data_IF_886280626787
#
_entry.id   IF_886280626787
#
_cell.length_a   1.000
_cell.length_b   1.000
_cell.length_c   1.000
_cell.angle_alpha   90.00
_cell.angle_beta   90.00
_cell.angle_gamma   90.00
#
_symmetry.space_group_name_H-M   'P 1'
#
loop_
_entity.id
_entity.type
_entity.pdbx_description
1 polymer ?
#
# COMPACT_ATOMS: atom_id res chain seq x y z
N UNK A 1 -18.35 -19.22 2.04
CA UNK A 1 -17.61 -18.78 0.70
C UNK A 1 -16.13 -18.43 0.72
N UNK A 2 -14.94 -19.31 0.70
CA UNK A 2 -14.95 -19.79 -0.55
C UNK A 2 -15.81 -21.24 -0.87
N UNK A 3 -15.27 -22.07 -2.26
CA UNK A 3 -15.74 -23.50 -2.02
C UNK A 3 -14.85 -24.32 -1.61
N UNK A 4 -14.87 -25.42 -1.02
CA UNK A 4 -14.57 -26.41 0.07
C UNK A 4 -13.31 -27.13 -0.47
N UNK A 5 -12.90 -27.02 -2.14
CA UNK A 5 -11.73 -27.24 -2.82
C UNK A 5 -10.59 -26.17 -2.21
N UNK A 6 -10.60 -24.89 -2.34
CA UNK A 6 -9.48 -24.27 -2.10
C UNK A 6 -8.97 -23.94 -1.30
N UNK A 7 -7.63 -24.06 -1.32
CA UNK A 7 -6.88 -23.99 0.34
C UNK A 7 -6.81 -22.57 0.44
N UNK A 8 -7.31 -21.83 1.74
CA UNK A 8 -7.26 -20.97 2.17
C UNK A 8 -5.99 -20.26 2.37
N UNK A 9 -5.40 -19.01 1.66
CA UNK A 9 -4.30 -18.51 2.23
C UNK A 9 -3.49 -18.47 3.93
N UNK A 10 -2.60 -18.38 4.00
CA UNK A 10 -2.15 -18.71 5.48
C UNK A 10 -2.16 -16.89 6.31
N UNK A 11 -2.55 -16.76 7.09
CA UNK A 11 -2.99 -15.16 7.73
C UNK A 11 -1.53 -14.49 7.76
N UNK A 12 -0.15 -15.16 8.66
CA UNK A 12 0.83 -14.38 8.76
C UNK A 12 1.79 -13.44 8.02
N UNK A 13 1.44 -13.97 6.30
CA UNK A 13 2.19 -12.52 5.62
C UNK A 13 1.07 -11.91 5.10
N UNK A 14 -0.04 -11.93 5.04
CA UNK A 14 -0.94 -11.03 4.73
C UNK A 14 -1.92 -9.62 6.04
N UNK A 15 -1.48 -10.65 7.39
CA UNK A 15 -1.31 -9.74 8.70
C UNK A 15 -0.07 -9.17 8.20
N UNK A 16 0.84 -8.98 8.22
CA UNK A 16 2.17 -8.81 7.84
C UNK A 16 2.25 -7.03 7.08
N UNK A 17 1.75 -7.87 5.71
CA UNK A 17 1.51 -6.69 5.01
C UNK A 17 0.34 -5.53 5.22
N UNK A 18 -0.64 -5.89 5.54
CA UNK A 18 -1.86 -5.01 6.60
C UNK A 18 -0.84 -4.17 7.43
N UNK A 19 -0.06 -4.49 8.60
CA UNK A 19 0.80 -3.78 9.18
C UNK A 19 1.64 -2.55 8.81
N UNK A 20 2.21 -3.11 7.77
CA UNK A 20 3.06 -2.47 7.15
C UNK A 20 2.45 -1.55 6.29
N UNK A 21 1.49 -1.55 5.44
CA UNK A 21 0.52 -0.36 4.77
C UNK A 21 -0.16 0.51 5.80
N UNK A 22 -0.80 0.12 6.97
CA UNK A 22 -1.19 1.18 7.95
C UNK A 22 0.07 1.84 8.92
N UNK A 23 1.08 1.15 9.12
CA UNK A 23 2.02 1.69 9.28
C UNK A 23 2.83 2.97 8.63
N UNK A 24 2.78 2.40 7.24
CA UNK A 24 3.06 3.64 5.99
C UNK A 24 2.17 5.23 5.93
N UNK A 25 0.94 4.76 6.27
CA UNK A 25 0.04 5.74 6.21
C UNK A 25 0.64 6.76 7.38
N UNK A 26 0.57 6.18 8.49
CA UNK A 26 0.93 7.12 9.95
C UNK A 26 2.59 7.51 9.47
N UNK A 27 3.22 7.08 8.75
CA UNK A 27 4.57 7.50 8.60
C UNK A 27 4.37 9.15 7.44
N UNK A 28 3.48 8.04 6.39
CA UNK A 28 3.34 9.73 5.39
C UNK A 28 2.36 10.72 6.19
N UNK A 29 1.73 10.52 7.33
CA UNK A 29 1.18 12.04 7.94
C UNK A 29 2.33 12.54 8.98
N UNK A 30 3.59 12.36 9.25
CA UNK A 30 4.81 12.32 10.28
C UNK A 30 5.19 13.74 8.69
N UNK A 31 5.21 13.08 7.76
CA UNK A 31 5.63 14.03 6.00
C UNK A 31 4.62 15.12 5.74
N UNK A 32 3.40 14.66 5.72
CA UNK A 32 2.63 15.98 5.40
C UNK A 32 2.61 17.59 6.92
N UNK A 33 3.07 16.73 8.39
CA UNK A 33 3.08 17.53 9.00
C UNK A 33 4.37 18.42 9.18
N UNK A 34 5.43 17.92 8.77
CA UNK A 34 6.52 18.47 9.01
C UNK A 34 6.77 19.51 7.64
N UNK A 35 5.85 19.06 6.51
CA UNK A 35 5.71 19.74 5.48
C UNK A 35 5.54 21.52 6.21
N UNK A 36 4.13 21.05 6.53
CA UNK A 36 3.06 22.01 7.37
C UNK A 36 3.76 23.15 8.28
N UNK A 37 5.05 22.37 9.06
CA UNK A 37 5.87 23.08 9.77
C UNK A 37 6.56 23.99 9.59
N UNK A 38 7.03 23.85 7.82
CA UNK A 38 8.39 23.94 7.08
C UNK A 38 9.76 23.29 7.53
N UNK A 39 9.31 21.97 7.79
CA UNK A 39 10.78 21.03 8.26
C UNK A 39 10.78 20.13 7.24
N UNK A 40 11.67 20.83 6.13
CA UNK A 40 12.20 20.20 4.65
C UNK A 40 12.38 18.90 4.76
N UNK A 41 13.53 18.72 5.86
CA UNK A 41 14.26 17.88 6.26
C UNK A 41 13.54 16.23 6.94
N UNK A 42 12.83 16.89 7.70
CA UNK A 42 11.25 16.06 8.02
C UNK A 42 10.78 15.26 6.90
N UNK A 43 10.15 16.33 6.23
CA UNK A 43 9.48 16.29 4.76
C UNK A 43 10.45 15.12 3.74
N UNK A 44 11.47 15.02 4.00
CA UNK A 44 12.35 14.35 2.85
C UNK A 44 12.27 12.74 3.58
N UNK A 45 12.59 12.87 4.93
CA UNK A 45 13.08 11.81 5.59
C UNK A 45 11.73 11.06 5.70
N UNK A 46 10.53 11.30 6.62
CA UNK A 46 9.05 10.70 6.00
C UNK A 46 8.68 9.88 5.08
N UNK A 47 8.76 11.29 3.89
CA UNK A 47 8.66 10.29 2.64
C UNK A 47 9.13 9.05 2.15
N UNK A 48 10.98 9.80 2.55
CA UNK A 48 11.52 8.36 2.02
C UNK A 48 11.25 6.84 2.67
N UNK A 49 10.70 7.09 4.14
CA UNK A 49 10.72 5.94 5.06
C UNK A 49 8.93 5.39 4.54
N UNK A 50 8.35 6.54 3.86
CA UNK A 50 7.03 5.64 3.41
C UNK A 50 6.82 5.14 2.06
N UNK A 51 8.07 5.55 1.29
CA UNK A 51 8.04 4.50 -0.42
C UNK A 51 9.20 3.40 0.12
N UNK A 52 9.90 3.51 1.19
CA UNK A 52 10.44 2.36 1.33
C UNK A 52 9.61 1.26 1.80
N UNK A 53 8.85 1.83 2.50
CA UNK A 53 7.40 0.63 3.22
C UNK A 53 6.74 0.57 2.18
N UNK A 54 6.13 1.49 0.89
CA UNK A 54 5.19 0.87 0.40
C UNK A 54 6.29 0.41 -0.62
N UNK A 55 7.33 -0.28 -1.37
CA UNK A 55 7.97 -0.92 -1.78
C UNK A 55 8.43 -2.32 -1.27
N UNK A 56 8.67 -2.67 0.66
CA UNK A 56 8.80 -3.44 0.80
C UNK A 56 7.17 -4.36 1.14
N UNK A 57 6.05 -3.59 0.77
CA UNK A 57 4.51 -4.27 0.93
C UNK A 57 4.73 -5.02 -1.07
N UNK A 58 5.26 -3.67 -1.80
CA UNK A 58 5.28 -4.50 -3.16
C UNK A 58 5.97 -6.16 -3.18
N UNK A 59 7.29 -6.08 -2.16
CA UNK A 59 7.98 -7.23 -2.63
C UNK A 59 7.26 -7.97 -1.72
N UNK A 60 7.00 -7.99 -0.36
CA UNK A 60 5.85 -9.01 0.41
C UNK A 60 4.88 -9.65 -0.43
N UNK A 61 4.18 -8.72 -1.00
CA UNK A 61 3.01 -9.34 -1.78
C UNK A 61 3.20 -10.23 -3.00
N UNK A 62 4.20 -9.82 -3.66
CA UNK A 62 4.60 -10.84 -4.90
C UNK A 62 5.63 -11.97 -4.25
N UNK A 63 5.86 -12.10 -3.32
CA UNK A 63 5.89 -13.38 -2.18
C UNK A 63 5.28 -14.30 -1.44
N UNK A 64 4.20 -13.62 -1.55
CA UNK A 64 3.02 -14.02 -0.88
C UNK A 64 2.42 -14.61 -2.78
N UNK A 65 1.89 -13.93 -3.21
CA UNK A 65 1.81 -14.52 -4.52
C UNK A 65 2.78 -15.76 -5.01
N UNK A 66 4.04 -15.80 -4.97
CA UNK A 66 4.57 -16.73 -5.20
C UNK A 66 4.21 -18.45 -4.30
N UNK A 67 3.34 -17.78 -3.03
CA UNK A 67 2.69 -18.97 -2.31
C UNK A 67 1.82 -19.95 -2.16
N UNK A 68 1.29 -19.10 -3.00
CA UNK A 68 0.00 -19.72 -3.27
C UNK A 68 -0.29 -20.73 -4.09
N UNK A 69 -1.28 -21.81 -3.44
CA UNK A 69 -1.85 -23.68 -3.95
C UNK A 69 -2.22 -23.40 -5.08
N UNK A 70 -2.99 -21.87 -5.43
CA UNK A 70 -4.47 -21.82 -6.53
C UNK A 70 -3.76 -20.42 -7.50
N UNK A 71 -3.88 -21.42 -8.85
CA UNK A 71 -3.97 -20.06 -9.84
C UNK A 71 -5.01 -19.51 -10.26
N UNK A 72 -5.36 -18.27 -11.58
CA UNK A 72 -6.36 -17.79 -11.37
C UNK A 72 -7.77 -18.24 -12.13
N UNK A 73 -7.08 -19.36 -12.99
CA UNK A 73 -7.96 -19.94 -13.56
C UNK A 73 -8.88 -21.38 -12.77
N UNK A 74 -8.66 -21.19 -10.89
CA UNK A 74 -9.12 -22.71 -10.77
C UNK A 74 -10.40 -22.22 -9.92
N UNK A 75 -11.39 -21.24 -10.55
CA UNK A 75 -12.40 -20.99 -10.17
C UNK A 75 -12.27 -20.01 -9.70
N UNK A 76 -13.90 -19.46 -9.43
CA UNK A 76 -14.11 -18.01 -9.15
C UNK A 76 -13.58 -17.05 -7.86
N UNK A 77 -13.55 -17.83 -7.19
CA UNK A 77 -12.81 -17.57 -5.96
C UNK A 77 -11.34 -17.26 -6.31
N UNK A 78 -10.57 -18.12 -7.01
CA UNK A 78 -9.15 -18.03 -7.55
C UNK A 78 -9.31 -16.65 -8.37
N UNK A 79 -10.14 -16.38 -9.15
CA UNK A 79 -10.23 -15.55 -10.33
C UNK A 79 -10.63 -14.00 -9.73
N UNK A 80 -11.15 -14.05 -8.81
CA UNK A 80 -12.11 -12.71 -8.09
C UNK A 80 -10.67 -11.97 -7.35
N UNK A 81 -9.68 -13.02 -6.59
CA UNK A 81 -8.88 -12.70 -5.88
C UNK A 81 -7.98 -12.25 -6.49
N UNK A 82 -7.00 -12.67 -7.38
CA UNK A 82 -6.24 -12.05 -8.26
C UNK A 82 -6.49 -11.12 -8.75
N UNK A 83 -7.84 -10.85 -9.66
CA UNK A 83 -8.21 -9.78 -10.32
C UNK A 83 -8.38 -8.44 -9.24
N UNK A 84 -8.85 -8.71 -8.08
CA UNK A 84 -9.24 -7.42 -6.77
C UNK A 84 -7.90 -7.19 -6.40
N UNK A 85 -6.99 -8.25 -6.22
CA UNK A 85 -5.66 -7.80 -5.01
C UNK A 85 -4.76 -7.65 -6.21
N UNK A 86 -5.02 -7.58 -7.43
CA UNK A 86 -3.69 -7.39 -8.78
C UNK A 86 -4.10 -5.75 -9.12
N UNK A 87 -5.17 -5.44 -9.27
CA UNK A 87 -5.92 -3.88 -9.27
C UNK A 87 -5.42 -3.69 -8.28
N UNK A 88 -5.63 -3.66 -6.97
CA UNK A 88 -5.06 -3.28 -5.77
C UNK A 88 -3.30 -3.00 -5.72
N UNK A 89 -2.80 -3.76 -6.30
CA UNK A 89 -1.10 -3.80 -6.72
C UNK A 89 -0.82 -2.67 -7.31
N UNK A 90 -1.63 -2.43 -8.61
CA UNK A 90 -1.40 -1.61 -9.91
C UNK A 90 -1.80 -0.42 -9.37
N UNK A 91 -2.39 0.02 -8.15
CA UNK A 91 -2.39 1.05 -7.97
C UNK A 91 -1.86 1.47 -6.60
N UNK A 92 -1.12 0.69 -5.76
CA UNK A 92 -0.33 0.77 -4.73
C UNK A 92 1.72 1.11 -5.38
N UNK A 93 1.23 0.49 -6.98
CA UNK A 93 2.60 0.93 -7.92
C UNK A 93 2.55 2.27 -8.26
N UNK A 94 1.24 2.47 -8.58
CA UNK A 94 1.05 4.03 -8.95
C UNK A 94 1.56 5.11 -7.59
N UNK A 95 1.01 4.58 -6.34
CA UNK A 95 1.01 5.75 -5.46
C UNK A 95 2.53 5.70 -5.20
N UNK A 96 3.43 4.61 -5.29
CA UNK A 96 4.68 4.38 -4.48
C UNK A 96 5.50 5.01 -5.71
N UNK A 97 4.96 5.14 -7.10
CA UNK A 97 5.47 6.28 -8.09
C UNK A 97 4.88 7.69 -7.80
N UNK A 98 3.78 7.95 -7.25
CA UNK A 98 3.35 9.24 -7.24
C UNK A 98 4.03 10.13 -5.89
N UNK A 99 4.27 9.21 -4.88
CA UNK A 99 5.10 9.54 -3.91
C UNK A 99 6.69 9.69 -3.94
N UNK A 100 7.23 9.32 -4.93
CA UNK A 100 8.50 8.96 -4.94
C UNK A 100 8.83 10.64 -6.00
N UNK A 101 7.88 10.93 -6.71
CA UNK A 101 7.56 11.94 -7.33
C UNK A 101 7.55 13.33 -6.86
N UNK A 102 6.96 13.28 -5.83
CA UNK A 102 6.58 14.24 -4.97
C UNK A 102 8.02 14.40 -3.60
N UNK A 103 8.86 13.40 -3.52
CA UNK A 103 9.73 13.03 -2.75
C UNK A 103 10.82 13.50 -3.45
N UNK A 104 11.18 13.29 -5.04
CA UNK A 104 12.18 14.23 -5.68
C UNK A 104 11.81 15.40 -5.87
N UNK A 105 10.87 16.30 -6.00
CA UNK A 105 10.28 17.72 -5.78
C UNK A 105 10.74 18.37 -4.22
N UNK A 106 10.38 17.41 -2.91
CA UNK A 106 10.77 17.48 -1.78
C UNK A 106 12.10 17.81 -1.97
N UNK A 107 13.36 17.24 -2.59
CA UNK A 107 14.82 17.09 -2.42
C UNK A 107 14.96 18.34 -3.27
N UNK A 108 14.66 18.79 -4.58
CA UNK A 108 14.76 19.56 -5.56
C UNK A 108 14.75 20.69 -4.23
N UNK A 109 13.67 21.11 -3.64
CA UNK A 109 13.54 22.36 -3.05
C UNK A 109 12.42 22.73 -3.77
N UNK A 110 11.76 22.51 -4.72
CA UNK A 110 10.47 22.84 -5.41
C UNK A 110 9.04 22.93 -4.59
N UNK A 111 8.84 21.73 -3.81
CA UNK A 111 8.45 21.70 -2.32
C UNK A 111 8.47 23.22 -1.69
N UNK A 112 8.41 24.00 -1.86
CA UNK A 112 8.58 25.39 -0.92
C UNK A 112 7.24 25.54 -0.05
N UNK A 113 7.52 26.16 0.82
CA UNK A 113 6.91 26.54 1.91
C UNK A 113 5.45 26.76 1.63
N UNK A 114 4.88 27.23 0.69
CA UNK A 114 3.79 27.57 0.44
C UNK A 114 2.72 26.53 -0.49
N UNK A 115 4.00 25.52 -1.33
CA UNK A 115 2.87 24.96 -2.36
C UNK A 115 2.58 23.52 -1.30
N UNK A 116 2.04 23.13 -0.33
CA UNK A 116 1.53 21.87 0.20
C UNK A 116 0.52 21.19 -0.94
N UNK A 117 0.29 21.55 -1.55
CA UNK A 117 -0.78 20.58 -2.43
C UNK A 117 -0.61 19.17 -3.14
N UNK A 118 1.04 19.05 -3.50
CA UNK A 118 1.70 17.62 -3.66
C UNK A 118 1.75 16.76 -2.96
N UNK A 119 2.09 17.00 -1.89
CA UNK A 119 2.17 16.34 -0.84
C UNK A 119 0.79 15.74 0.02
N UNK A 120 -0.11 16.84 0.12
CA UNK A 120 -1.55 16.65 0.07
C UNK A 120 -1.98 15.51 -0.64
N UNK A 121 -2.30 15.72 -2.00
CA UNK A 121 -2.80 14.91 -2.92
C UNK A 121 -2.44 13.75 -2.80
N UNK A 122 -1.40 13.53 -2.63
CA UNK A 122 -0.43 11.85 -3.23
C UNK A 122 -0.60 11.30 -1.46
N UNK A 123 -0.91 12.43 -0.29
CA UNK A 123 -1.39 11.46 0.96
C UNK A 123 -2.78 10.82 0.59
N UNK A 124 -3.75 11.47 0.61
CA UNK A 124 -5.34 11.36 0.16
C UNK A 124 -4.96 9.89 -0.84
N UNK A 125 -4.40 10.32 -1.81
CA UNK A 125 -3.76 8.96 -2.78
C UNK A 125 -3.63 7.70 -2.04
N UNK A 126 -2.96 7.68 -1.15
CA UNK A 126 -2.07 6.85 -0.14
C UNK A 126 -3.22 6.62 0.31
N UNK A 127 -4.06 6.82 1.85
CA UNK A 127 -5.05 6.69 2.27
C UNK A 127 -6.13 5.89 1.57
N UNK A 128 -6.28 6.38 0.26
CA UNK A 128 -7.28 5.08 -0.24
C UNK A 128 -7.13 3.98 -0.70
N UNK A 129 -5.54 4.25 -0.94
CA UNK A 129 -4.94 3.02 -1.72
C UNK A 129 -5.36 1.90 -0.33
N UNK A 130 -4.10 2.33 0.87
CA UNK A 130 -4.81 1.84 2.58
C UNK A 130 -6.25 1.25 2.47
N UNK A 131 -7.39 2.00 2.35
CA UNK A 131 -8.34 1.95 2.78
C UNK A 131 -9.24 0.54 2.00
N UNK A 132 -8.71 0.63 0.55
CA UNK A 132 -9.05 -0.65 -0.46
C UNK A 132 -8.33 -1.95 0.31
N UNK A 133 -7.13 -1.97 0.61
CA UNK A 133 -6.03 -3.08 1.00
C UNK A 133 -6.81 -3.52 2.42
N UNK A 134 -7.40 -3.02 3.18
CA UNK A 134 -8.42 -3.31 4.61
C UNK A 134 -9.04 -4.06 4.19
N UNK A 135 -9.99 -3.46 2.99
CA UNK A 135 -11.34 -4.53 2.73
C UNK A 135 -11.19 -5.27 1.98
N UNK A 136 -10.30 -5.32 1.10
CA UNK A 136 -9.67 -6.78 0.71
C UNK A 136 -8.80 -7.91 1.60
N UNK A 137 -7.52 -7.27 2.97
CA UNK A 137 -7.84 -8.61 3.66
C UNK A 137 -8.49 -8.82 4.31
N UNK A 138 -9.86 -8.18 4.74
CA UNK A 138 -10.41 -8.51 5.46
C UNK A 138 -11.29 -9.32 4.71
N UNK A 139 -11.78 -9.49 3.49
CA UNK A 139 -12.77 -10.04 2.94
C UNK A 139 -11.96 -11.55 2.53
N UNK A 140 -10.73 -11.58 2.00
CA UNK A 140 -10.08 -12.95 0.88
C UNK A 140 -9.38 -13.73 2.28
N UNK A 141 -8.83 -12.67 3.31
CA UNK A 141 -8.09 -13.62 4.64
C UNK A 141 -8.49 -13.42 5.82
N UNK A 142 -9.66 -13.17 6.01
CA UNK A 142 -10.26 -13.28 7.58
C UNK A 142 -11.57 -13.57 7.46
N UNK A 143 -12.73 -13.31 6.49
CA UNK A 143 -13.58 -13.25 6.42
C UNK A 143 -13.34 -15.45 5.98
N UNK A 144 -12.61 -15.51 4.56
CA UNK A 144 -12.42 -16.83 3.69
C UNK A 144 -11.89 -17.80 5.03
N UNK A 145 -11.91 -17.93 6.55
CA UNK A 145 -11.05 -18.99 7.36
C UNK A 145 -12.41 -18.91 8.03
N UNK A 146 -13.86 -18.62 7.93
CA UNK A 146 -14.99 -19.14 8.32
C UNK A 146 -15.73 -19.21 7.43
#
# INVERSE_FOLDING_TARGET
WPPLAVPIPDLPIPTTLTVLLVTSSVVLQMGVRSARRGDERGLVRWLTITVALGVAFLALQGYDYSRLTFGIHDGIYPSLFYVMTGLHMAHVVGGVVFLSLVLAQARSGELSLDRHEPIEAAAIYWHFVDIVWIALFTVFYVMAQH
#
